data_IF_598829721943
#
_entry.id   IF_598829721943
#
_cell.length_a   1.000
_cell.length_b   1.000
_cell.length_c   1.000
_cell.angle_alpha   90.00
_cell.angle_beta   90.00
_cell.angle_gamma   90.00
#
_symmetry.space_group_name_H-M   'P 1'
#
loop_
_entity.id
_entity.type
_entity.pdbx_description
1 polymer ?
#
# COMPACT_ATOMS: atom_id res chain seq x y z
N UNK A 1 -31.92 -46.87 4.53
CA UNK A 1 -30.76 -45.81 5.48
C UNK A 1 -30.77 -44.70 5.00
N UNK A 2 -31.63 -43.69 4.12
CA UNK A 2 -32.79 -43.47 4.53
C UNK A 2 -32.63 -42.98 5.67
N UNK A 3 -32.67 -41.22 5.49
CA UNK A 3 -33.32 -40.14 6.25
C UNK A 3 -32.71 -39.14 6.05
N UNK A 4 -33.38 -38.48 5.41
CA UNK A 4 -34.33 -37.50 5.42
C UNK A 4 -34.32 -36.44 7.26
N UNK A 5 -34.11 -35.34 6.89
CA UNK A 5 -34.84 -34.40 7.48
C UNK A 5 -35.15 -32.78 6.82
N UNK A 6 -35.57 -32.11 6.58
CA UNK A 6 -36.20 -30.81 6.12
C UNK A 6 -37.33 -30.53 6.93
N UNK A 7 -38.40 -29.46 7.33
CA UNK A 7 -37.68 -28.11 6.98
C UNK A 7 -38.26 -27.07 8.26
N UNK A 8 -37.82 -25.92 8.39
CA UNK A 8 -39.15 -24.40 8.05
C UNK A 8 -38.43 -23.19 7.54
N UNK A 9 -38.74 -22.92 6.14
CA UNK A 9 -40.26 -22.14 6.01
C UNK A 9 -39.90 -20.83 6.72
N UNK A 10 -39.44 -19.22 6.40
CA UNK A 10 -40.38 -18.27 6.62
C UNK A 10 -40.08 -17.27 5.16
N UNK A 11 -41.47 -16.80 4.95
CA UNK A 11 -41.87 -15.82 4.43
C UNK A 11 -41.22 -14.83 3.50
N UNK A 12 -41.90 -14.70 1.98
CA UNK A 12 -41.51 -14.23 1.27
C UNK A 12 -42.26 -12.82 1.30
N UNK A 13 -42.28 -11.57 1.15
CA UNK A 13 -43.61 -10.89 1.11
C UNK A 13 -43.28 -10.28 -0.32
N UNK A 14 -44.64 -10.81 -0.85
CA UNK A 14 -45.17 -10.54 -1.72
C UNK A 14 -46.29 -9.29 -1.58
N UNK A 15 -46.18 -7.91 -1.89
CA UNK A 15 -47.22 -6.54 -1.72
C UNK A 15 -47.88 -6.43 -2.88
N UNK A 16 -49.00 -6.99 -3.47
CA UNK A 16 -49.73 -6.79 -4.13
C UNK A 16 -50.89 -5.31 -3.74
N UNK A 17 -50.74 -4.42 -4.86
CA UNK A 17 -51.73 -3.53 -4.79
C UNK A 17 -53.30 -3.99 -4.75
N UNK A 18 -54.34 -2.90 -4.29
CA UNK A 18 -55.56 -2.72 -4.89
C UNK A 18 -56.17 -1.79 -3.62
N UNK A 19 -57.00 -0.79 -4.01
CA UNK A 19 -58.08 -0.35 -4.03
C UNK A 19 -59.24 -0.28 -2.52
N UNK A 20 -59.87 0.54 -2.04
CA UNK A 20 -60.79 0.53 -1.52
C UNK A 20 -61.62 1.86 -1.20
N UNK A 21 -62.60 2.50 -1.80
CA UNK A 21 -63.25 3.76 -2.06
C UNK A 21 -63.88 4.49 -0.08
N UNK A 22 -63.89 5.45 -0.24
CA UNK A 22 -64.48 6.73 0.72
C UNK A 22 -66.03 6.34 0.90
N UNK A 23 -66.01 6.33 2.66
CA UNK A 23 -67.12 6.48 3.27
C UNK A 23 -67.66 7.57 3.93
N UNK A 24 -68.23 8.71 3.35
CA UNK A 24 -68.99 10.03 4.15
C UNK A 24 -70.11 9.48 5.14
N UNK A 25 -70.08 9.57 6.23
CA UNK A 25 -71.24 9.79 6.94
C UNK A 25 -71.29 10.78 7.97
N UNK A 26 -71.79 11.90 7.84
CA UNK A 26 -72.23 12.60 9.59
C UNK A 26 -73.65 13.24 9.10
N UNK A 27 -74.43 12.83 10.28
CA UNK A 27 -76.46 13.45 10.44
C UNK A 27 -76.22 14.69 10.38
N UNK A 28 -77.81 15.06 10.26
CA UNK A 28 -78.71 16.09 10.10
C UNK A 28 -78.64 16.53 11.82
N UNK A 29 -78.77 17.74 11.92
CA UNK A 29 -79.62 18.85 12.48
C UNK A 29 -80.64 20.25 12.50
N UNK A 30 -81.74 20.10 12.66
CA UNK A 30 -82.71 20.97 12.20
C UNK A 30 -82.92 22.31 13.33
N UNK A 31 -82.96 23.59 12.48
CA UNK A 31 -83.93 24.33 13.77
C UNK A 31 -84.49 25.46 12.84
N UNK A 32 -85.33 25.52 13.15
CA UNK A 32 -86.53 26.44 13.27
C UNK A 32 -86.74 27.92 12.09
N UNK A 33 -87.56 28.18 11.67
CA UNK A 33 -88.63 29.07 11.11
C UNK A 33 -88.50 30.41 11.82
N UNK A 34 -88.39 31.57 11.18
CA UNK A 34 -88.51 32.97 11.55
C UNK A 34 -89.78 33.58 10.38
N UNK A 35 -90.58 34.28 10.25
CA UNK A 35 -91.30 34.63 8.91
C UNK A 35 -90.97 36.17 9.39
N UNK A 36 -90.75 36.67 8.21
CA UNK A 36 -90.94 38.27 7.87
C UNK A 36 -91.01 38.52 6.36
N UNK A 37 -92.30 39.18 6.24
CA UNK A 37 -92.50 39.55 4.81
C UNK A 37 -91.55 40.86 4.45
N UNK A 38 -90.83 41.35 3.43
CA UNK A 38 -91.09 41.87 2.62
C UNK A 38 -89.90 42.46 1.51
N UNK A 39 -89.89 42.03 0.22
CA UNK A 39 -89.62 42.94 -0.37
C UNK A 39 -88.40 43.12 -0.88
N UNK A 40 -87.31 42.70 -1.41
CA UNK A 40 -86.57 42.93 -2.35
C UNK A 40 -86.15 41.26 -3.04
N UNK A 41 -86.31 40.14 -3.10
CA UNK A 41 -85.95 39.38 -3.61
C UNK A 41 -85.00 39.29 -5.27
N UNK A 42 -84.80 40.20 -5.73
CA UNK A 42 -84.30 40.71 -6.96
C UNK A 42 -82.61 40.72 -6.59
N UNK A 43 -82.21 41.26 -5.98
CA UNK A 43 -80.57 41.04 -5.81
C UNK A 43 -80.01 40.35 -5.15
N UNK A 44 -80.67 39.24 -4.52
CA UNK A 44 -80.21 38.29 -4.33
C UNK A 44 -80.00 36.82 -5.60
N UNK A 45 -80.82 37.07 -5.97
CA UNK A 45 -80.87 36.40 -7.49
C UNK A 45 -79.80 36.87 -8.59
N UNK A 46 -80.09 38.13 -8.53
CA UNK A 46 -78.93 38.90 -9.58
C UNK A 46 -77.47 38.62 -9.01
N UNK A 47 -77.25 38.00 -7.78
CA UNK A 47 -75.79 38.11 -7.19
C UNK A 47 -75.50 36.78 -7.42
N UNK A 48 -76.68 35.83 -7.02
CA UNK A 48 -76.77 34.37 -7.54
C UNK A 48 -75.85 34.10 -8.97
N UNK A 49 -76.77 34.54 -9.88
CA UNK A 49 -77.07 34.54 -11.27
C UNK A 49 -75.32 34.90 -11.49
N UNK A 50 -74.65 35.97 -11.20
CA UNK A 50 -73.92 37.06 -11.20
C UNK A 50 -72.12 35.37 -10.75
N UNK A 51 -72.23 35.23 -9.48
CA UNK A 51 -71.74 33.71 -9.74
C UNK A 51 -72.01 32.98 -10.53
N UNK A 52 -72.71 32.40 -10.93
CA UNK A 52 -73.06 31.11 -11.81
C UNK A 52 -72.69 31.92 -13.31
N UNK A 53 -72.41 32.74 -13.75
CA UNK A 53 -72.56 33.49 -15.05
C UNK A 53 -71.09 33.81 -14.59
N UNK A 54 -70.15 33.65 -13.72
CA UNK A 54 -68.55 33.98 -13.40
C UNK A 54 -68.09 35.35 -13.23
N UNK A 55 -69.55 36.44 -13.34
CA UNK A 55 -69.08 37.61 -13.30
C UNK A 55 -68.49 37.94 -11.88
N UNK A 56 -68.83 37.52 -10.89
CA UNK A 56 -68.35 37.48 -9.74
C UNK A 56 -67.49 36.49 -9.18
N UNK A 57 -66.18 36.72 -8.74
CA UNK A 57 -65.07 35.87 -8.59
C UNK A 57 -65.34 35.66 -6.90
N UNK A 58 -65.41 34.55 -6.63
CA UNK A 58 -65.18 33.79 -5.61
C UNK A 58 -64.05 34.18 -5.01
N UNK A 59 -63.60 35.41 -4.45
CA UNK A 59 -63.01 35.58 -3.81
C UNK A 59 -62.75 35.51 -2.30
N UNK A 60 -62.49 33.74 -1.88
CA UNK A 60 -61.60 33.72 -1.02
C UNK A 60 -60.40 34.43 -0.82
N UNK A 61 -60.22 34.57 0.67
CA UNK A 61 -59.00 35.17 0.79
C UNK A 61 -57.85 34.37 -0.39
N UNK A 62 -57.37 35.61 -0.88
CA UNK A 62 -56.58 35.26 -1.76
C UNK A 62 -55.03 35.33 -1.10
N UNK A 63 -55.11 35.03 -0.48
CA UNK A 63 -53.49 34.08 0.45
C UNK A 63 -52.63 33.97 -1.16
N UNK A 64 -51.68 34.77 -0.96
CA UNK A 64 -50.72 34.55 -2.57
C UNK A 64 -50.35 33.12 -1.96
N UNK A 65 -50.07 32.41 -2.60
CA UNK A 65 -50.11 30.71 -2.65
C UNK A 65 -48.35 31.19 -3.20
N UNK A 66 -47.67 30.99 -1.84
CA UNK A 66 -46.24 31.19 -2.31
C UNK A 66 -45.83 29.67 -2.40
N UNK A 67 -45.31 29.95 -4.11
CA UNK A 67 -44.53 28.45 -4.60
C UNK A 67 -44.01 28.43 -3.95
N UNK A 68 -44.07 26.97 -3.66
CA UNK A 68 -42.98 26.00 -2.70
C UNK A 68 -42.17 26.26 -3.90
N UNK A 69 -40.57 26.55 -3.69
CA UNK A 69 -39.30 26.47 -3.92
C UNK A 69 -39.06 24.75 -4.54
N UNK A 70 -38.66 25.21 -6.10
CA UNK A 70 -38.49 23.78 -6.33
C UNK A 70 -37.43 23.39 -5.82
N UNK A 71 -37.33 21.93 -5.69
CA UNK A 71 -36.46 20.80 -4.99
C UNK A 71 -35.05 21.43 -5.70
N UNK A 72 -33.85 21.57 -5.08
CA UNK A 72 -32.46 21.75 -5.55
C UNK A 72 -32.37 19.94 -6.21
N UNK A 73 -32.88 19.22 -5.35
CA UNK A 73 -32.84 17.35 -5.73
C UNK A 73 -33.54 16.94 -6.56
N UNK A 74 -33.76 17.63 -8.30
CA UNK A 74 -34.62 16.67 -8.88
C UNK A 74 -34.45 15.28 -9.33
N UNK A 75 -35.14 14.32 -8.17
CA UNK A 75 -34.80 12.89 -8.52
C UNK A 75 -35.90 12.65 -10.02
N UNK A 76 -36.28 12.68 -10.06
CA UNK A 76 -37.36 12.33 -11.26
C UNK A 76 -36.47 12.38 -12.41
N UNK A 77 -36.18 13.98 -12.53
CA UNK A 77 -35.28 14.60 -13.84
C UNK A 77 -34.35 13.77 -14.31
N UNK A 78 -33.47 13.26 -12.67
CA UNK A 78 -32.05 12.58 -13.21
C UNK A 78 -32.44 10.97 -13.64
N UNK A 79 -33.71 10.60 -13.42
CA UNK A 79 -33.87 9.49 -13.56
C UNK A 79 -34.79 9.21 -14.96
N UNK A 80 -35.24 10.18 -15.81
CA UNK A 80 -35.75 10.40 -16.69
C UNK A 80 -34.58 10.16 -17.65
N UNK A 81 -33.60 11.08 -17.12
CA UNK A 81 -32.33 11.28 -18.26
C UNK A 81 -31.29 10.14 -18.24
N UNK A 82 -31.49 9.24 -17.30
CA UNK A 82 -31.12 7.79 -16.84
C UNK A 82 -31.15 7.15 -17.87
N UNK A 83 -32.99 7.40 -18.01
CA UNK A 83 -33.62 6.27 -19.12
C UNK A 83 -33.05 6.51 -20.51
N UNK A 84 -33.20 7.49 -21.16
CA UNK A 84 -32.40 8.52 -21.82
C UNK A 84 -31.35 7.57 -22.45
N UNK A 85 -30.36 8.26 -21.46
CA UNK A 85 -28.79 7.58 -21.49
C UNK A 85 -28.65 6.12 -21.62
N UNK A 86 -29.29 5.36 -20.89
CA UNK A 86 -29.78 3.99 -20.34
C UNK A 86 -29.55 3.01 -21.65
N UNK A 87 -29.29 3.15 -23.06
CA UNK A 87 -29.36 2.27 -23.74
C UNK A 87 -28.86 0.75 -23.64
N UNK A 88 -29.62 0.11 -23.41
CA UNK A 88 -29.06 -1.83 -23.49
C UNK A 88 -28.23 -1.68 -24.86
N UNK A 89 -27.09 -2.32 -24.23
CA UNK A 89 -26.10 -2.98 -24.99
C UNK A 89 -25.52 -4.12 -24.94
N UNK A 90 -25.17 -5.07 -26.11
CA UNK A 90 -24.30 -6.26 -25.90
C UNK A 90 -22.82 -6.38 -24.19
N UNK A 91 -22.68 -6.73 -24.20
CA UNK A 91 -21.56 -6.95 -22.56
C UNK A 91 -20.61 -6.76 -23.20
N UNK A 92 -20.37 -6.82 -24.18
CA UNK A 92 -18.74 -6.94 -25.05
C UNK A 92 -18.59 -5.54 -25.41
N UNK A 93 -19.62 -4.60 -25.51
CA UNK A 93 -19.33 -2.82 -25.98
C UNK A 93 -19.01 -2.31 -24.88
N UNK A 94 -19.19 -2.60 -23.71
CA UNK A 94 -19.23 -2.03 -22.04
C UNK A 94 -18.01 -2.56 -21.35
N UNK A 95 -17.83 -3.98 -21.17
CA UNK A 95 -17.16 -4.64 -20.54
C UNK A 95 -17.04 -4.34 -19.21
N UNK A 96 -17.76 -3.77 -18.66
CA UNK A 96 -18.53 -3.59 -17.24
C UNK A 96 -18.21 -4.34 -16.69
N UNK A 97 -17.77 -4.44 -15.29
CA UNK A 97 -17.94 -5.37 -14.40
C UNK A 97 -18.17 -4.53 -13.16
N UNK A 98 -19.62 -4.61 -12.59
CA UNK A 98 -19.94 -4.25 -11.38
C UNK A 98 -19.69 -4.33 -10.41
N UNK A 99 -19.92 -3.77 -8.85
CA UNK A 99 -19.44 -4.73 -7.97
C UNK A 99 -20.34 -4.36 -6.40
N UNK A 100 -21.28 -4.88 -6.20
CA UNK A 100 -22.11 -4.26 -4.98
C UNK A 100 -21.31 -3.39 -3.93
N UNK A 101 -21.66 -2.52 -3.72
CA UNK A 101 -21.20 -1.15 -2.67
C UNK A 101 -20.54 -1.90 -1.15
N UNK A 102 -21.08 -2.76 -0.65
CA UNK A 102 -20.93 -3.65 0.70
C UNK A 102 -19.69 -4.13 0.18
N UNK A 103 -18.88 -4.83 -1.22
CA UNK A 103 -17.80 -5.28 -1.58
C UNK A 103 -16.89 -3.55 -1.12
N UNK A 104 -16.97 -3.14 -1.14
CA UNK A 104 -15.99 -1.71 -0.99
C UNK A 104 -15.22 -1.70 -0.16
N UNK A 105 -14.04 -0.67 0.24
CA UNK A 105 -12.97 -0.60 0.85
C UNK A 105 -13.52 -0.13 2.50
N UNK A 106 -13.97 -0.40 3.48
CA UNK A 106 -14.40 0.31 4.52
C UNK A 106 -13.50 0.66 5.59
N UNK A 107 -12.59 0.63 5.35
CA UNK A 107 -11.06 0.66 6.40
C UNK A 107 -10.80 1.97 6.64
N UNK A 108 -10.01 2.59 7.29
CA UNK A 108 -9.66 4.25 7.57
C UNK A 108 -9.11 4.50 6.17
N UNK A 109 -9.62 5.92 5.75
CA UNK A 109 -9.77 6.55 4.32
C UNK A 109 -7.95 6.85 4.53
N UNK A 110 -7.49 7.09 5.59
CA UNK A 110 -6.25 7.94 5.62
C UNK A 110 -4.75 6.90 5.52
N UNK A 111 -4.99 5.91 5.43
CA UNK A 111 -4.49 4.48 5.26
C UNK A 111 -4.14 3.88 4.02
N UNK A 112 -3.22 4.79 3.12
CA UNK A 112 -3.06 4.44 2.09
C UNK A 112 -2.78 3.11 1.50
N UNK A 113 -2.04 2.47 2.28
CA UNK A 113 -1.73 1.07 1.82
C UNK A 113 -1.89 0.09 2.35
N UNK A 114 -3.31 -0.02 3.14
CA UNK A 114 -4.43 -0.80 2.87
C UNK A 114 -5.28 -0.40 1.56
N UNK A 115 -6.12 1.07 1.41
CA UNK A 115 -6.87 1.77 0.71
C UNK A 115 -6.21 0.48 -1.04
N UNK A 116 -4.91 1.16 -1.19
CA UNK A 116 -4.18 0.45 -2.35
C UNK A 116 -4.37 -1.06 -2.61
N UNK A 117 -4.08 -1.80 -1.09
CA UNK A 117 -4.06 -3.00 -1.10
C UNK A 117 -6.25 -3.86 -1.95
N UNK A 118 -6.99 -2.49 -1.36
CA UNK A 118 -8.31 -3.02 -2.12
C UNK A 118 -8.57 -2.84 -3.13
N UNK A 119 -7.91 -1.78 -3.63
CA UNK A 119 -8.12 -0.87 -5.13
C UNK A 119 -7.55 -2.46 -6.14
N UNK A 120 -6.31 -2.78 -5.16
CA UNK A 120 -5.87 -4.02 -6.32
C UNK A 120 -6.66 -5.08 -6.59
N UNK A 121 -6.98 -5.48 -5.18
CA UNK A 121 -8.30 -6.46 -4.86
C UNK A 121 -9.47 -6.63 -5.63
N UNK A 122 -9.71 -5.13 -5.96
CA UNK A 122 -11.29 -5.33 -6.33
C UNK A 122 -11.10 -5.26 -7.75
N UNK A 123 -9.70 -4.82 -8.50
CA UNK A 123 -9.27 -5.00 -9.90
C UNK A 123 -9.11 -6.52 -10.58
N UNK A 124 -8.71 -6.92 -9.49
CA UNK A 124 -7.99 -8.78 -9.27
C UNK A 124 -9.26 -9.43 -9.80
N UNK A 125 -10.47 -9.09 -8.75
CA UNK A 125 -11.40 -9.90 -8.74
C UNK A 125 -12.23 -9.43 -9.95
N UNK A 126 -12.21 -8.04 -10.22
CA UNK A 126 -13.02 -7.71 -11.75
C UNK A 126 -12.51 -8.71 -13.14
N UNK A 127 -10.98 -8.62 -13.02
CA UNK A 127 -10.56 -9.16 -13.87
C UNK A 127 -11.04 -10.41 -14.11
N UNK A 128 -10.95 -11.48 -12.35
CA UNK A 128 -11.53 -12.95 -12.67
C UNK A 128 -13.10 -13.42 -13.12
N UNK A 129 -13.92 -11.94 -12.84
CA UNK A 129 -15.28 -12.14 -13.04
C UNK A 129 -14.84 -12.36 -15.18
N UNK A 130 -14.65 -11.36 -15.02
CA UNK A 130 -14.25 -10.74 -16.52
C UNK A 130 -13.69 -12.03 -17.46
N UNK A 131 -13.06 -12.29 -17.48
CA UNK A 131 -12.21 -13.87 -18.14
C UNK A 131 -13.05 -14.60 -19.13
N UNK A 132 -13.54 -15.34 -17.76
CA UNK A 132 -14.86 -16.90 -18.20
C UNK A 132 -15.40 -16.27 -18.83
N UNK A 133 -16.03 -15.25 -19.31
CA UNK A 133 -17.37 -14.41 -19.75
C UNK A 133 -16.51 -14.00 -21.13
N UNK A 134 -15.36 -13.95 -21.11
CA UNK A 134 -14.66 -13.42 -22.35
C UNK A 134 -14.29 -14.36 -23.11
N UNK A 135 -13.83 -15.45 -22.92
CA UNK A 135 -13.73 -16.95 -23.10
C UNK A 135 -15.01 -17.74 -23.83
N UNK A 136 -15.94 -17.52 -22.67
CA UNK A 136 -17.03 -18.11 -23.55
C UNK A 136 -17.86 -17.55 -24.92
N UNK A 137 -17.07 -15.93 -24.70
CA UNK A 137 -17.51 -15.27 -26.30
C UNK A 137 -16.71 -15.43 -27.15
N UNK A 138 -15.36 -16.33 -26.80
CA UNK A 138 -14.39 -16.41 -27.97
C UNK A 138 -13.46 -15.34 -28.83
N UNK A 139 -13.74 -13.92 -27.43
CA UNK A 139 -12.77 -13.45 -27.51
C UNK A 139 -11.38 -13.72 -27.14
N UNK A 140 -10.12 -13.00 -28.33
CA UNK A 140 -9.18 -13.33 -27.47
C UNK A 140 -8.09 -12.64 -26.70
N UNK A 141 -7.81 -13.23 -25.33
CA UNK A 141 -7.77 -12.53 -24.43
C UNK A 141 -5.80 -11.45 -24.03
N UNK A 142 -5.18 -12.43 -24.35
CA UNK A 142 -4.01 -12.79 -24.67
C UNK A 142 -2.99 -11.68 -25.14
N UNK A 143 -2.26 -10.70 -25.14
CA UNK A 143 -1.46 -9.84 -26.23
C UNK A 143 -0.41 -10.84 -26.70
N UNK A 144 -0.17 -11.77 -28.28
CA UNK A 144 0.93 -12.30 -28.05
C UNK A 144 2.21 -11.49 -28.64
N UNK A 145 3.15 -12.12 -28.11
CA UNK A 145 4.52 -11.41 -28.26
C UNK A 145 5.19 -10.68 -29.10
N UNK A 146 4.33 -11.37 -30.44
CA UNK A 146 4.79 -10.99 -31.70
C UNK A 146 3.91 -10.22 -31.98
N UNK A 147 3.01 -9.44 -31.54
CA UNK A 147 2.29 -8.13 -32.00
C UNK A 147 3.04 -6.88 -31.28
N UNK A 148 3.65 -6.15 -32.16
CA UNK A 148 4.40 -5.23 -31.98
C UNK A 148 2.65 -3.70 -32.30
N UNK A 149 2.43 -3.38 -31.48
CA UNK A 149 1.51 -1.89 -31.97
C UNK A 149 1.93 -1.17 -30.65
N UNK A 150 1.98 0.45 -31.16
CA UNK A 150 1.50 1.52 -30.35
C UNK A 150 1.50 0.83 -28.76
N UNK A 151 2.14 1.15 -27.74
CA UNK A 151 1.85 1.16 -26.50
C UNK A 151 1.46 2.61 -25.91
N UNK A 152 0.88 2.35 -24.53
CA UNK A 152 0.80 3.78 -23.69
C UNK A 152 1.91 4.01 -23.19
N UNK A 153 2.62 3.45 -23.24
CA UNK A 153 4.38 4.02 -22.65
C UNK A 153 5.52 3.14 -23.69
N UNK A 154 6.49 3.95 -24.23
CA UNK A 154 8.07 4.11 -24.41
C UNK A 154 8.48 2.96 -24.52
N UNK A 155 9.44 2.35 -25.26
CA UNK A 155 10.34 1.35 -25.01
C UNK A 155 11.55 2.03 -24.13
N UNK A 156 11.98 3.13 -24.45
CA UNK A 156 13.10 4.00 -24.07
C UNK A 156 12.64 4.55 -22.56
N UNK A 157 11.29 4.58 -22.29
CA UNK A 157 10.82 4.96 -20.89
C UNK A 157 10.73 3.61 -19.97
N UNK A 158 10.41 2.62 -20.45
CA UNK A 158 10.06 0.96 -19.68
C UNK A 158 11.33 0.42 -19.18
N UNK A 159 13.11 1.01 -20.43
CA UNK A 159 14.29 0.99 -20.30
C UNK A 159 14.85 1.85 -19.21
N UNK A 160 14.27 2.70 -19.32
CA UNK A 160 14.72 4.18 -17.83
C UNK A 160 14.04 3.50 -16.83
N UNK A 161 12.99 2.96 -16.38
CA UNK A 161 12.32 2.53 -15.54
C UNK A 161 13.05 1.15 -14.78
N UNK A 162 12.95 0.00 -15.46
CA UNK A 162 13.87 -1.21 -15.43
C UNK A 162 15.60 -0.69 -15.35
N UNK A 163 16.22 0.03 -15.48
CA UNK A 163 17.66 0.56 -15.20
C UNK A 163 17.64 0.75 -13.81
N UNK A 164 16.04 1.54 -13.18
CA UNK A 164 15.91 2.22 -11.73
C UNK A 164 15.79 1.29 -11.16
N UNK A 165 15.01 -0.16 -11.40
CA UNK A 165 14.65 -1.25 -10.60
C UNK A 165 16.00 -1.99 -10.08
N UNK A 166 16.57 -2.64 -11.22
CA UNK A 166 17.82 -2.87 -11.00
C UNK A 166 19.22 -2.22 -10.56
N UNK A 167 19.07 -1.01 -10.79
CA UNK A 167 20.10 -0.30 -9.61
C UNK A 167 19.35 -0.48 -8.14
N UNK A 168 17.78 -0.57 -7.81
CA UNK A 168 17.51 -0.24 -6.25
C UNK A 168 18.00 -2.15 -5.50
N UNK A 169 17.71 -2.99 -6.76
CA UNK A 169 17.94 -4.01 -6.03
C UNK A 169 19.35 -4.76 -5.99
N UNK A 170 20.31 -4.07 -6.22
CA UNK A 170 21.70 -4.35 -6.51
C UNK A 170 22.26 -2.99 -5.41
N UNK A 171 21.56 -2.06 -4.72
CA UNK A 171 22.24 -1.56 -4.02
C UNK A 171 21.47 -1.71 -2.96
N UNK A 172 20.27 -2.67 -2.73
CA UNK A 172 19.99 -3.35 -1.41
C UNK A 172 20.91 -4.82 -1.23
N UNK A 173 20.84 -5.60 -2.53
CA UNK A 173 21.78 -6.63 -2.20
C UNK A 173 23.10 -6.34 -1.67
N UNK A 174 23.87 -4.96 -2.05
CA UNK A 174 24.98 -4.79 -1.66
C UNK A 174 25.07 -4.31 0.01
N UNK A 175 23.76 -3.59 0.26
CA UNK A 175 23.56 -3.36 1.70
C UNK A 175 23.42 -4.52 2.56
N UNK A 176 22.94 -5.34 1.97
CA UNK A 176 22.88 -6.87 3.01
C UNK A 176 24.32 -8.03 2.77
N UNK A 177 24.75 -7.75 2.10
CA UNK A 177 26.22 -8.12 1.77
C UNK A 177 27.01 -7.48 2.90
N UNK A 178 26.97 -6.56 2.92
CA UNK A 178 27.52 -5.57 3.92
C UNK A 178 27.61 -5.74 5.22
N UNK A 179 25.84 -5.68 5.56
CA UNK A 179 25.84 -6.28 6.65
C UNK A 179 26.00 -7.34 7.27
N UNK A 180 25.71 -8.48 6.19
CA UNK A 180 26.52 -9.86 6.68
C UNK A 180 28.16 -10.13 6.84
N UNK A 181 29.07 -8.80 6.49
CA UNK A 181 30.53 -9.18 6.19
C UNK A 181 30.84 -8.19 7.02
N UNK A 182 29.67 -7.33 7.93
CA UNK A 182 30.14 -7.05 9.06
C UNK A 182 29.59 -8.07 10.63
N UNK A 183 28.57 -8.40 10.14
CA UNK A 183 28.02 -9.67 11.45
C UNK A 183 29.57 -10.83 11.57
N UNK A 184 29.74 -11.57 10.18
CA UNK A 184 31.05 -12.28 9.89
C UNK A 184 32.79 -11.70 10.71
N UNK A 185 32.74 -10.52 10.02
CA UNK A 185 33.66 -9.65 10.75
C UNK A 185 33.74 -9.72 12.69
N UNK A 186 32.28 -9.54 13.08
CA UNK A 186 32.02 -9.10 14.67
C UNK A 186 32.29 -10.91 15.16
N UNK A 187 32.16 -11.76 14.51
CA UNK A 187 31.95 -13.22 14.74
C UNK A 187 33.44 -13.45 14.82
N UNK A 188 33.81 -13.74 13.48
CA UNK A 188 35.63 -13.89 14.05
C UNK A 188 36.21 -12.81 15.20
N UNK A 189 36.12 -12.11 15.40
CA UNK A 189 36.73 -11.23 16.73
C UNK A 189 36.19 -12.03 17.83
N UNK A 190 35.40 -12.24 18.19
CA UNK A 190 34.23 -13.00 19.35
C UNK A 190 34.92 -14.64 19.61
N UNK A 191 35.18 -15.21 18.20
CA UNK A 191 35.70 -16.44 18.31
C UNK A 191 36.77 -16.68 18.25
N UNK A 192 37.84 -15.51 17.89
CA UNK A 192 39.71 -15.36 18.48
C UNK A 192 39.32 -14.98 20.18
N UNK A 193 38.70 -14.36 20.29
CA UNK A 193 38.68 -13.29 22.51
C UNK A 193 38.40 -15.24 23.25
N UNK A 194 37.37 -15.77 22.77
CA UNK A 194 37.00 -16.80 22.94
C UNK A 194 37.86 -18.27 23.17
N UNK A 195 38.38 -18.10 22.01
CA UNK A 195 39.63 -19.25 22.27
C UNK A 195 40.89 -18.80 22.64
N UNK A 196 41.24 -17.43 22.73
CA UNK A 196 42.22 -17.24 23.74
C UNK A 196 42.10 -17.40 25.02
N UNK A 197 40.68 -17.09 25.34
CA UNK A 197 40.07 -17.11 26.96
C UNK A 197 40.33 -18.97 27.53
N UNK A 198 39.69 -19.29 26.42
CA UNK A 198 39.74 -20.76 26.24
C UNK A 198 41.07 -21.51 26.98
N UNK A 199 42.26 -21.25 26.04
CA UNK A 199 43.73 -21.34 25.80
C UNK A 199 44.25 -20.37 27.52
N UNK A 200 43.65 -19.89 27.97
CA UNK A 200 44.45 -19.23 29.02
C UNK A 200 43.69 -19.59 30.69
N UNK A 201 42.31 -19.68 30.65
CA UNK A 201 41.76 -20.87 31.48
C UNK A 201 42.07 -22.05 31.81
N UNK A 202 42.68 -22.88 30.23
CA UNK A 202 42.89 -24.38 30.69
C UNK A 202 44.64 -24.37 30.55
N UNK A 203 45.52 -23.06 30.43
CA UNK A 203 47.16 -22.54 31.12
C UNK A 203 46.80 -22.40 32.83
N UNK A 204 45.86 -22.02 33.15
CA UNK A 204 45.57 -21.57 34.82
C UNK A 204 45.77 -23.13 35.29
N UNK A 205 44.30 -24.06 34.71
CA UNK A 205 44.02 -25.00 35.34
C UNK A 205 44.85 -25.79 35.22
N UNK A 206 45.95 -25.78 34.10
CA UNK A 206 47.24 -26.95 34.65
C UNK A 206 48.07 -26.14 35.46
N UNK A 207 48.45 -25.04 35.37
CA UNK A 207 49.40 -24.65 36.26
C UNK A 207 48.58 -24.84 37.85
N UNK A 208 47.47 -24.64 38.00
CA UNK A 208 47.13 -25.55 39.57
C UNK A 208 46.83 -26.56 39.71
N UNK A 209 46.91 -27.29 38.78
CA UNK A 209 47.11 -28.37 39.06
C UNK A 209 48.42 -29.22 39.33
N UNK A 210 49.42 -28.93 38.52
CA UNK A 210 51.08 -29.01 38.95
C UNK A 210 51.15 -28.60 40.13
N UNK A 211 50.82 -27.08 40.42
CA UNK A 211 51.02 -26.61 41.83
C UNK A 211 50.68 -27.58 42.79
N UNK A 212 49.52 -28.27 43.04
CA UNK A 212 48.69 -29.20 43.71
C UNK A 212 49.75 -30.79 43.87
N UNK A 213 49.95 -30.93 42.73
CA UNK A 213 50.69 -32.47 42.82
C UNK A 213 52.04 -31.81 43.36
N UNK A 214 53.02 -30.52 42.76
CA UNK A 214 54.22 -30.56 43.89
C UNK A 214 54.27 -30.67 45.28
N UNK A 215 52.62 -30.25 45.58
CA UNK A 215 52.33 -30.48 47.34
C UNK A 215 51.70 -31.74 47.57
N UNK A 216 52.13 -32.44 46.80
CA UNK A 216 51.91 -33.83 47.52
C UNK A 216 50.18 -34.80 47.04
N UNK A 217 49.62 -33.72 45.98
CA UNK A 217 48.29 -34.48 45.88
C UNK A 217 48.36 -34.96 44.39
N UNK A 218 48.47 -36.45 44.25
CA UNK A 218 48.88 -36.57 43.13
C UNK A 218 47.65 -36.94 42.22
N UNK A 219 46.82 -37.13 42.42
CA UNK A 219 45.16 -37.64 41.41
C UNK A 219 44.88 -36.75 40.63
N UNK A 220 44.95 -35.49 40.78
CA UNK A 220 44.56 -34.60 39.89
C UNK A 220 44.77 -33.81 38.50
N UNK A 221 46.32 -34.45 38.86
CA UNK A 221 47.04 -33.90 37.32
C UNK A 221 47.62 -35.02 36.50
N UNK A 222 47.38 -36.35 36.78
CA UNK A 222 47.09 -37.34 36.37
C UNK A 222 46.06 -37.81 35.21
N UNK A 223 44.83 -37.21 35.94
CA UNK A 223 43.60 -37.46 35.56
C UNK A 223 43.65 -36.20 34.15
N UNK A 224 43.95 -34.91 34.32
CA UNK A 224 44.06 -34.11 32.72
C UNK A 224 45.18 -34.75 32.20
N UNK A 225 46.19 -35.52 32.38
CA UNK A 225 47.07 -35.89 31.33
C UNK A 225 47.25 -37.01 30.42
N UNK A 226 46.23 -38.14 31.01
CA UNK A 226 45.70 -39.15 30.33
C UNK A 226 44.49 -38.41 29.68
N UNK A 227 43.94 -37.74 29.86
CA UNK A 227 42.67 -37.01 28.56
C UNK A 227 43.39 -36.05 28.08
N UNK A 228 44.44 -35.77 28.29
CA UNK A 228 45.32 -34.63 27.44
C UNK A 228 45.80 -35.89 25.54
N UNK A 229 46.56 -36.54 26.49
CA UNK A 229 47.35 -37.66 25.63
C UNK A 229 46.23 -38.46 24.22
N UNK A 230 45.27 -38.04 24.55
CA UNK A 230 44.44 -38.39 23.50
C UNK A 230 44.12 -37.25 22.38
N UNK A 231 44.11 -35.89 22.84
CA UNK A 231 44.08 -34.48 22.18
C UNK A 231 45.42 -34.06 22.45
N UNK A 232 46.23 -34.86 21.17
CA UNK A 232 47.24 -34.40 20.77
C UNK A 232 46.59 -32.93 19.71
N UNK A 233 47.86 -31.71 20.04
CA UNK A 233 47.37 -30.43 19.56
C UNK A 233 47.68 -30.91 17.80
N UNK A 234 46.67 -31.13 17.15
CA UNK A 234 47.01 -30.95 16.10
C UNK A 234 46.77 -29.53 15.42
N UNK A 235 48.26 -28.86 15.67
CA UNK A 235 48.28 -27.25 14.78
C UNK A 235 48.55 -27.91 13.70
N UNK A 236 47.77 -27.54 12.92
CA UNK A 236 48.26 -27.23 11.39
C UNK A 236 49.04 -26.16 11.16
N UNK A 237 50.67 -27.07 11.34
CA UNK A 237 51.69 -26.48 10.07
C UNK A 237 51.44 -26.42 9.27
N UNK A 238 50.28 -25.35 8.25
CA UNK A 238 50.65 -25.11 6.96
C UNK A 238 52.18 -24.88 6.51
N UNK A 239 52.73 -25.58 6.37
CA UNK A 239 54.31 -25.27 5.79
C UNK A 239 54.28 -24.36 5.09
N UNK A 240 54.62 -22.91 5.53
CA UNK A 240 55.60 -21.96 4.92
C UNK A 240 56.73 -22.31 4.18
N UNK A 241 56.44 -23.18 3.24
CA UNK A 241 57.43 -22.90 2.28
C UNK A 241 57.88 -21.41 1.49
N UNK A 242 58.75 -20.92 2.36
CA UNK A 242 59.51 -20.08 1.98
C UNK A 242 60.41 -20.52 0.76
N UNK A 243 60.82 -20.54 -0.46
CA UNK A 243 62.37 -20.57 -1.47
C UNK A 243 63.14 -19.72 -1.32
N UNK A 244 63.91 -20.15 -0.33
CA UNK A 244 65.35 -20.19 -0.34
C UNK A 244 65.69 -19.63 -1.95
N UNK A 245 66.67 -18.46 -2.67
CA UNK A 245 67.39 -18.29 -3.44
C UNK A 245 67.71 -18.84 -4.49
N UNK A 246 66.78 -18.45 -5.74
CA UNK A 246 67.43 -18.39 -6.80
C UNK A 246 67.89 -16.69 -7.60
N UNK A 247 69.00 -16.51 -7.66
CA UNK A 247 69.41 -15.30 -8.63
C UNK A 247 68.99 -15.38 -9.91
N UNK A 248 68.09 -14.28 -9.79
CA UNK A 248 67.36 -13.87 -11.40
C UNK A 248 67.37 -12.37 -11.22
N UNK A 249 68.25 -11.61 -11.94
CA UNK A 249 67.33 -10.24 -12.85
C UNK A 249 67.10 -9.36 -12.31
N UNK A 250 67.52 -8.18 -12.24
CA UNK A 250 67.57 -7.26 -12.21
C UNK A 250 66.50 -6.50 -13.57
N UNK A 251 65.50 -5.86 -13.10
CA UNK A 251 64.18 -5.43 -14.27
C UNK A 251 62.95 -6.77 -13.87
N UNK A 252 62.04 -5.26 -14.10
CA UNK A 252 60.47 -6.44 -13.77
C UNK A 252 59.54 -5.64 -12.47
N UNK A 253 59.65 -4.35 -12.35
CA UNK A 253 58.49 -3.36 -11.36
C UNK A 253 57.54 -3.62 -12.11
N UNK A 254 56.24 -4.26 -12.42
CA UNK A 254 55.29 -3.56 -13.06
C UNK A 254 54.00 -3.02 -11.63
N UNK A 255 53.63 -2.56 -11.52
CA UNK A 255 53.29 -1.47 -10.36
C UNK A 255 51.72 -2.20 -10.55
N UNK A 256 51.18 -3.26 -9.41
CA UNK A 256 49.95 -3.11 -9.04
C UNK A 256 49.70 -3.30 -7.31
N UNK A 257 48.90 -1.99 -6.74
CA UNK A 257 49.11 -2.60 -5.47
C UNK A 257 50.26 -0.68 -5.26
N UNK A 258 49.60 0.17 -5.09
CA UNK A 258 49.70 1.62 -5.51
C UNK A 258 50.64 1.69 -3.77
N UNK A 259 52.04 1.86 -4.09
CA UNK A 259 52.53 2.37 -2.71
C UNK A 259 52.25 3.67 -2.52
N UNK A 260 51.66 3.51 -0.62
CA UNK A 260 50.68 4.05 -0.41
C UNK A 260 51.89 5.71 0.06
N UNK A 261 51.63 6.57 -0.68
CA UNK A 261 51.91 7.90 -0.57
C UNK A 261 52.22 8.77 0.57
N UNK A 262 53.78 8.15 0.77
CA UNK A 262 54.35 8.86 2.83
C UNK A 262 53.60 10.49 2.42
N UNK A 263 53.12 10.41 4.50
CA UNK A 263 52.32 11.18 3.99
C UNK A 263 52.98 12.47 3.91
N UNK A 264 54.41 13.08 4.21
CA UNK A 264 54.74 14.53 3.00
C UNK A 264 53.83 14.41 1.64
N UNK A 265 54.37 13.58 0.93
CA UNK A 265 53.67 13.00 -0.62
C UNK A 265 52.50 13.48 -0.56
N UNK A 266 51.27 13.05 -0.23
CA UNK A 266 49.83 13.70 0.64
C UNK A 266 50.08 14.81 0.93
N UNK A 267 50.50 15.67 1.67
CA UNK A 267 50.42 17.00 2.27
C UNK A 267 51.29 17.79 1.45
N UNK A 268 51.96 17.11 0.28
CA UNK A 268 52.76 18.07 -1.02
C UNK A 268 51.16 18.23 -2.06
N UNK A 269 50.77 16.74 -1.80
CA UNK A 269 50.10 16.73 -3.40
C UNK A 269 48.17 17.80 -2.83
N UNK A 270 48.12 17.60 -2.01
CA UNK A 270 46.48 17.34 -1.31
C UNK A 270 46.30 18.69 -0.15
N UNK A 271 47.42 19.19 0.07
CA UNK A 271 47.57 20.37 1.28
C UNK A 271 47.64 19.47 2.63
N UNK A 272 47.88 19.90 3.74
CA UNK A 272 47.93 19.55 5.04
C UNK A 272 46.21 19.84 5.73
N UNK A 273 45.85 18.91 5.69
CA UNK A 273 44.38 18.54 6.09
C UNK A 273 43.77 19.85 7.12
N UNK A 274 43.29 20.90 7.16
CA UNK A 274 43.02 21.95 8.01
C UNK A 274 41.53 22.73 7.30
N UNK A 275 41.24 23.32 8.03
CA UNK A 275 39.86 23.92 7.27
C UNK A 275 40.26 25.01 6.67
N UNK A 276 40.13 24.91 5.21
CA UNK A 276 40.37 25.83 3.85
C UNK A 276 39.11 26.22 3.80
N UNK A 277 38.64 26.87 4.75
CA UNK A 277 37.24 27.66 5.06
C UNK A 277 37.21 29.28 4.47
N UNK A 278 38.60 29.83 3.88
CA UNK A 278 38.85 31.15 3.65
C UNK A 278 40.08 31.00 2.33
N UNK A 279 40.35 30.13 1.87
CA UNK A 279 41.60 30.18 0.64
C UNK A 279 40.92 30.53 -0.63
N UNK A 280 40.13 31.01 -0.98
CA UNK A 280 38.82 31.36 -1.92
C UNK A 280 38.25 32.63 -1.66
N UNK A 281 38.96 33.75 -0.99
CA UNK A 281 38.78 34.83 -0.93
C UNK A 281 39.36 36.01 -1.94
N UNK A 282 38.63 36.46 -2.93
CA UNK A 282 39.35 37.76 -2.94
C UNK A 282 40.35 38.85 -2.43
N UNK A 283 41.45 38.26 -2.80
CA UNK A 283 42.67 39.17 -2.30
C UNK A 283 42.92 40.53 -3.28
N UNK A 284 43.36 41.65 -2.58
CA UNK A 284 43.39 43.06 -3.48
C UNK A 284 44.35 43.01 -4.69
N UNK A 285 45.27 42.04 -4.72
CA UNK A 285 46.23 41.35 -5.63
C UNK A 285 45.52 40.92 -6.71
N UNK A 286 44.52 40.67 -6.72
CA UNK A 286 43.68 40.20 -7.36
C UNK A 286 42.85 40.66 -8.70
N UNK A 287 42.87 42.01 -7.86
CA UNK A 287 41.88 43.20 -8.75
C UNK A 287 43.39 43.83 -9.72
N UNK A 288 44.85 44.13 -9.14
CA UNK A 288 45.90 44.76 -9.84
C UNK A 288 46.40 44.43 -11.26
N UNK A 289 46.10 43.41 -11.48
CA UNK A 289 45.63 41.88 -12.79
C UNK A 289 45.07 42.18 -13.76
N UNK A 290 44.78 43.50 -14.22
CA UNK A 290 43.87 44.48 -15.41
C UNK A 290 44.88 45.26 -16.27
#
# INVERSE_FOLDING_TARGET
>A
MSDSDSPENLDTLVFMEQDEEDGSNCADVDGKQLAENSSDDSDYDELQIAFKEGILQKHGLNAPQIKKRESIYKKDEMELKFVEFHKRRAWLDTLSVSFAPNLCYMGKVDDDFEREAAFTKQAMNAVQTALPRLHSLKVPIHRPSDYFAEMAKSDEQMDRVEKRLRRAKTANEKRDQSQRQREERKFAVKVQRSREERKRTEKRKLIEATKKHRKGIKGQLEEMLTNTKGARWEDEEEDGRRPDSYKRGRNGKRSSGGAKMSRKGRNKKFGFGGQKKRSKGNDRKSFEMH
#
